data_IF_681339591625
#
_entry.id   IF_681339591625
#
_cell.length_a   1.000
_cell.length_b   1.000
_cell.length_c   1.000
_cell.angle_alpha   90.00
_cell.angle_beta   90.00
_cell.angle_gamma   90.00
#
_symmetry.space_group_name_H-M   'P 1'
#
loop_
_entity.id
_entity.type
_entity.pdbx_description
1 polymer ?
#
# COMPACT_ATOMS: atom_id res chain seq x y z
N UNK A 1 28.07 8.95 -0.64
CA UNK A 1 27.07 8.77 0.68
C UNK A 1 25.73 8.38 0.34
N UNK A 2 24.95 7.21 1.22
CA UNK A 2 23.70 7.49 1.20
C UNK A 2 23.15 7.74 2.59
N UNK A 3 22.08 8.17 2.48
CA UNK A 3 20.86 8.49 4.05
C UNK A 3 19.66 7.58 3.26
N UNK A 4 19.03 6.66 4.38
CA UNK A 4 17.91 6.17 4.26
C UNK A 4 17.18 6.67 5.00
N UNK A 5 15.35 6.49 4.62
CA UNK A 5 14.41 7.16 5.51
C UNK A 5 14.04 8.56 5.92
N UNK A 6 14.23 9.25 5.67
CA UNK A 6 14.44 10.92 5.64
C UNK A 6 13.01 10.82 7.07
N UNK A 7 11.93 10.36 5.97
CA UNK A 7 10.56 10.85 6.30
C UNK A 7 9.88 9.45 7.58
N UNK A 8 9.92 8.30 7.54
CA UNK A 8 9.79 7.25 8.13
C UNK A 8 9.83 7.79 9.77
N UNK A 9 11.41 8.23 9.85
CA UNK A 9 11.52 8.43 11.36
C UNK A 9 10.47 9.69 12.17
N UNK A 10 9.89 10.60 10.84
CA UNK A 10 8.72 11.82 11.54
C UNK A 10 7.48 11.63 11.11
N UNK A 11 7.13 10.38 10.77
CA UNK A 11 5.44 9.79 10.67
C UNK A 11 4.89 9.63 11.74
N UNK A 12 3.55 10.01 12.29
CA UNK A 12 2.69 10.01 13.88
C UNK A 12 2.74 8.31 14.15
N UNK A 13 2.77 7.53 12.68
CA UNK A 13 2.03 5.85 12.71
C UNK A 13 3.88 5.34 13.55
N UNK A 14 4.65 5.79 13.56
CA UNK A 14 6.29 4.86 13.89
C UNK A 14 6.14 5.75 15.55
N UNK A 15 5.71 6.66 15.28
CA UNK A 15 5.96 7.69 16.75
C UNK A 15 5.08 7.28 17.70
N UNK A 16 4.09 6.32 17.36
CA UNK A 16 3.34 5.94 18.40
C UNK A 16 3.57 4.34 18.47
N UNK A 17 4.55 4.40 18.13
CA UNK A 17 4.68 2.35 17.88
C UNK A 17 6.50 2.50 18.95
N UNK A 18 7.05 3.64 19.18
CA UNK A 18 7.88 3.74 20.40
C UNK A 18 7.46 4.38 21.73
N UNK A 19 6.30 3.40 22.45
CA UNK A 19 6.18 3.39 23.59
C UNK A 19 5.63 5.04 24.40
N UNK A 20 4.59 5.21 25.07
CA UNK A 20 3.69 5.82 25.95
C UNK A 20 4.86 7.18 25.66
N UNK A 21 3.45 7.97 24.78
CA UNK A 21 3.29 9.32 24.96
C UNK A 21 4.24 10.36 24.56
N UNK A 22 5.48 9.59 24.01
CA UNK A 22 6.59 10.52 23.14
C UNK A 22 6.27 10.83 21.99
N UNK A 23 5.89 11.83 21.09
CA UNK A 23 5.66 11.94 19.64
C UNK A 23 7.20 12.43 19.48
N UNK A 24 7.92 12.10 19.08
CA UNK A 24 9.22 11.61 18.55
C UNK A 24 9.00 12.74 16.95
N UNK A 25 9.09 13.98 17.34
CA UNK A 25 8.81 14.57 16.16
C UNK A 25 10.96 14.61 15.74
N UNK A 26 11.06 14.23 14.45
CA UNK A 26 12.62 14.37 13.76
C UNK A 26 12.47 15.98 13.01
N UNK A 27 13.09 16.81 14.18
CA UNK A 27 13.84 17.92 14.28
C UNK A 27 14.66 18.44 12.92
N UNK A 28 15.74 17.58 12.68
CA UNK A 28 16.30 17.26 11.09
C UNK A 28 15.86 16.15 10.67
N UNK A 29 15.60 15.71 9.58
CA UNK A 29 15.38 14.93 8.42
C UNK A 29 16.49 14.28 8.30
N UNK A 30 17.57 15.33 7.74
CA UNK A 30 18.97 13.97 7.75
C UNK A 30 20.06 14.26 8.59
N UNK A 31 19.83 14.04 9.68
CA UNK A 31 21.36 14.10 10.65
C UNK A 31 22.59 13.67 9.87
N UNK A 32 22.34 12.65 9.16
CA UNK A 32 23.34 12.21 8.56
C UNK A 32 24.48 13.21 7.74
N UNK A 33 23.84 14.22 7.28
CA UNK A 33 24.12 14.89 6.44
C UNK A 33 25.55 15.71 6.93
N UNK A 34 25.66 15.79 7.88
CA UNK A 34 27.07 16.57 8.70
C UNK A 34 28.18 15.74 8.31
N UNK A 35 28.01 14.66 8.22
CA UNK A 35 29.36 13.86 7.49
C UNK A 35 29.59 14.08 6.13
N UNK A 36 28.85 14.67 5.45
CA UNK A 36 28.95 15.21 3.52
C UNK A 36 29.79 16.01 3.57
N UNK A 37 31.06 16.15 2.48
CA UNK A 37 31.26 17.00 2.36
C UNK A 37 31.04 17.83 0.99
N UNK A 38 29.97 17.11 -0.02
CA UNK A 38 29.51 18.00 -0.56
C UNK A 38 30.83 17.47 -2.58
N UNK A 39 31.19 16.87 -2.21
CA UNK A 39 32.27 16.29 -2.95
C UNK A 39 31.94 14.89 -4.08
N UNK A 40 31.41 13.91 -3.03
CA UNK A 40 30.70 12.53 -3.62
C UNK A 40 29.35 13.11 -4.72
N UNK A 41 28.63 11.83 -4.62
CA UNK A 41 27.22 11.55 -5.22
C UNK A 41 26.49 11.33 -3.71
N UNK A 42 25.45 12.11 -3.37
CA UNK A 42 24.24 11.61 -2.41
C UNK A 42 23.45 11.23 -2.58
N UNK A 43 22.85 9.86 -2.24
CA UNK A 43 21.79 9.29 -2.58
C UNK A 43 20.96 9.38 -1.48
N UNK A 44 19.36 9.66 -1.75
CA UNK A 44 18.63 10.04 -0.58
C UNK A 44 17.59 9.04 -0.78
N UNK A 45 17.35 7.90 -0.22
CA UNK A 45 16.13 6.96 -0.30
C UNK A 45 15.15 6.97 0.52
N UNK A 46 13.85 7.27 0.05
CA UNK A 46 12.39 7.56 0.75
C UNK A 46 11.68 6.19 0.51
N UNK A 47 11.38 4.81 0.05
CA UNK A 47 10.84 4.33 -0.15
C UNK A 47 10.08 3.54 0.87
N UNK A 48 9.69 3.52 2.15
CA UNK A 48 8.89 3.15 3.21
C UNK A 48 6.87 4.33 3.21
N UNK A 49 7.44 5.33 2.83
CA UNK A 49 6.34 6.21 2.74
C UNK A 49 6.78 6.83 1.18
N UNK A 50 5.25 7.43 0.49
CA UNK A 50 5.27 8.05 -0.81
C UNK A 50 4.63 9.42 -0.49
N UNK A 51 4.51 9.99 0.60
CA UNK A 51 3.88 10.99 0.71
C UNK A 51 4.82 12.15 0.28
N UNK A 52 4.15 13.45 -0.62
CA UNK A 52 4.91 14.87 -1.02
C UNK A 52 4.12 15.66 -0.80
N UNK A 53 4.31 16.90 0.08
CA UNK A 53 5.98 16.90 0.59
C UNK A 53 6.03 16.49 2.19
N UNK A 54 5.34 15.43 2.40
CA UNK A 54 5.48 14.15 3.26
C UNK A 54 4.76 15.23 4.77
N UNK A 55 5.08 14.59 5.31
CA UNK A 55 4.54 15.03 7.07
C UNK A 55 4.77 16.48 7.77
N UNK A 56 4.56 17.20 8.34
CA UNK A 56 4.99 18.54 8.88
C UNK A 56 6.01 17.90 10.10
N UNK A 57 6.73 18.64 9.75
CA UNK A 57 7.55 18.41 11.51
C UNK A 57 6.98 19.63 12.42
N UNK A 58 7.95 19.56 13.72
CA UNK A 58 7.14 20.32 14.73
C UNK A 58 7.21 21.81 15.08
N UNK A 59 7.91 22.13 13.79
CA UNK A 59 7.32 23.72 13.33
C UNK A 59 6.63 23.70 12.55
N UNK A 60 5.98 22.93 12.30
CA UNK A 60 4.66 23.09 11.11
C UNK A 60 5.24 22.94 9.41
N UNK A 61 6.74 22.64 9.23
CA UNK A 61 7.36 22.72 8.01
C UNK A 61 7.57 21.61 6.83
N UNK A 62 6.62 21.35 5.96
CA UNK A 62 6.59 19.95 5.44
C UNK A 62 8.20 19.19 5.83
N UNK A 63 8.50 18.00 5.93
CA UNK A 63 9.39 17.70 5.88
C UNK A 63 10.71 17.54 4.86
N UNK A 64 9.79 17.66 3.56
CA UNK A 64 10.60 17.60 2.12
C UNK A 64 11.12 19.33 1.75
N UNK A 65 10.34 20.03 2.57
CA UNK A 65 10.61 21.58 2.79
C UNK A 65 11.75 21.84 3.58
N UNK A 66 12.10 20.85 4.71
CA UNK A 66 13.10 21.01 5.11
C UNK A 66 14.43 20.00 4.00
N UNK A 67 14.37 18.98 4.05
CA UNK A 67 15.44 18.67 3.18
C UNK A 67 15.76 19.58 2.16
N UNK A 68 15.10 19.99 1.49
CA UNK A 68 15.29 21.01 0.36
C UNK A 68 16.38 22.44 1.31
N UNK A 69 15.66 23.07 2.63
CA UNK A 69 16.49 23.94 3.44
C UNK A 69 17.92 23.43 3.34
N UNK A 70 18.31 22.48 3.81
CA UNK A 70 19.68 21.94 4.35
C UNK A 70 20.48 21.31 3.03
N UNK A 71 19.85 21.16 1.95
CA UNK A 71 19.99 21.33 0.79
C UNK A 71 20.20 22.13 -0.02
N UNK A 72 20.19 23.05 0.35
CA UNK A 72 20.02 24.46 -0.93
C UNK A 72 21.52 25.17 -1.10
N UNK A 73 22.46 24.50 -0.46
CA UNK A 73 24.03 25.03 -0.70
C UNK A 73 24.98 23.92 -1.49
N UNK A 74 24.33 22.61 -1.64
CA UNK A 74 24.92 21.54 -2.26
C UNK A 74 24.69 21.53 -3.74
N UNK A 75 25.84 20.88 -4.60
CA UNK A 75 24.84 20.62 -5.88
C UNK A 75 24.09 19.69 -6.44
N UNK A 76 22.76 19.85 -6.71
CA UNK A 76 22.21 19.17 -6.88
C UNK A 76 22.22 17.86 -8.13
N UNK A 77 23.34 18.42 -8.87
CA UNK A 77 23.53 18.05 -9.82
C UNK A 77 24.29 16.14 -9.51
N UNK A 78 24.67 16.41 -8.16
CA UNK A 78 24.97 15.16 -7.24
C UNK A 78 24.44 14.46 -6.58
N UNK A 79 23.07 15.14 -6.38
CA UNK A 79 21.92 14.60 -5.45
C UNK A 79 21.21 13.75 -6.54
N UNK A 80 20.96 12.16 -5.88
CA UNK A 80 20.09 11.19 -6.18
C UNK A 80 18.80 11.29 -5.11
N UNK A 81 17.46 11.39 -5.75
CA UNK A 81 16.65 11.18 -4.74
C UNK A 81 15.59 9.50 -5.48
N UNK A 82 15.85 9.14 -4.44
CA UNK A 82 15.02 7.78 -5.08
C UNK A 82 13.70 7.73 -4.07
N UNK A 83 12.37 6.90 -4.74
CA UNK A 83 10.93 7.30 -4.36
C UNK A 83 10.32 5.95 -4.17
N UNK A 84 9.56 5.63 -3.84
CA UNK A 84 8.45 4.71 -3.92
C UNK A 84 6.84 5.24 -4.29
N UNK A 85 6.96 6.61 -4.33
CA UNK A 85 6.03 7.82 -5.09
C UNK A 85 6.11 7.83 -6.77
N UNK A 86 5.44 7.00 -7.52
CA UNK A 86 5.77 6.97 -9.01
C UNK A 86 5.14 8.31 -10.01
N UNK A 87 4.65 9.52 -9.07
CA UNK A 87 4.59 10.40 -9.41
C UNK A 87 5.16 12.07 -9.25
N UNK A 88 6.35 11.60 -8.51
CA UNK A 88 7.21 12.10 -8.16
C UNK A 88 8.20 12.65 -9.76
N UNK A 89 8.05 12.96 -10.04
CA UNK A 89 8.93 13.67 -11.79
C UNK A 89 10.17 14.09 -11.53
N UNK A 90 10.13 15.32 -10.18
CA UNK A 90 11.65 16.04 -9.87
C UNK A 90 11.32 16.81 -8.26
N UNK A 91 11.95 17.01 -7.76
CA UNK A 91 12.37 17.67 -6.79
C UNK A 91 13.23 18.80 -6.69
N UNK A 92 13.46 19.69 -5.65
CA UNK A 92 13.93 20.89 -5.89
C UNK A 92 15.57 20.54 -5.30
N UNK A 93 15.93 20.07 -4.78
CA UNK A 93 17.49 19.48 -4.20
C UNK A 93 17.66 18.44 -4.76
N UNK A 94 17.08 17.91 -5.87
CA UNK A 94 17.86 16.78 -6.52
C UNK A 94 17.54 17.02 -8.01
N UNK A 95 19.06 16.74 -9.05
CA UNK A 95 18.85 16.24 -10.42
C UNK A 95 18.36 14.92 -10.93
N UNK A 96 18.29 14.21 -10.22
CA UNK A 96 17.83 12.82 -10.55
C UNK A 96 16.95 11.99 -9.29
N UNK A 97 15.70 11.72 -10.35
CA UNK A 97 14.93 10.91 -9.41
C UNK A 97 14.56 9.69 -10.06
N UNK A 98 15.03 8.71 -8.69
CA UNK A 98 14.71 7.01 -9.52
C UNK A 98 13.34 6.14 -8.63
N UNK A 99 12.46 5.27 -9.47
CA UNK A 99 11.38 5.30 -8.50
C UNK A 99 11.63 3.38 -7.80
N UNK A 100 11.21 3.32 -6.86
CA UNK A 100 11.39 2.04 -6.25
C UNK A 100 10.04 1.62 -6.05
N UNK A 101 9.40 0.50 -6.67
CA UNK A 101 7.72 0.35 -6.46
C UNK A 101 8.14 -0.73 -5.40
N UNK A 102 9.43 -1.34 -5.01
CA UNK A 102 9.31 -2.87 -4.73
C UNK A 102 9.57 -3.22 -3.34
N UNK A 103 9.68 -1.94 -2.60
CA UNK A 103 10.10 -2.31 -1.46
C UNK A 103 9.01 -3.13 -0.12
N UNK A 104 7.87 -2.75 -0.09
CA UNK A 104 7.04 -3.51 0.27
C UNK A 104 6.66 -5.04 -0.47
N UNK A 105 7.28 -5.38 -1.38
CA UNK A 105 7.00 -6.53 -2.57
C UNK A 105 8.15 -7.78 -1.44
N UNK A 106 9.12 -6.91 -1.58
CA UNK A 106 10.31 -8.09 -0.90
C UNK A 106 10.32 -8.39 0.51
N UNK A 107 9.41 -7.05 1.45
CA UNK A 107 8.92 -7.46 2.24
C UNK A 107 7.82 -8.64 2.51
N UNK A 108 6.73 -8.74 1.65
CA UNK A 108 6.27 -9.90 1.42
C UNK A 108 6.50 -10.78 1.34
N UNK A 109 8.02 -11.22 0.30
CA UNK A 109 8.37 -11.75 -0.10
C UNK A 109 9.14 -13.08 0.92
N UNK A 110 9.37 -12.54 1.74
CA UNK A 110 9.68 -13.29 3.55
C UNK A 110 9.00 -13.83 4.51
N UNK A 111 7.29 -13.24 3.78
CA UNK A 111 6.54 -13.74 4.63
C UNK A 111 5.64 -15.27 4.19
N UNK A 112 4.90 -15.98 4.87
CA UNK A 112 4.43 -17.42 3.89
C UNK A 112 3.89 -16.89 3.00
N UNK A 113 3.37 -17.91 2.31
CA UNK A 113 2.85 -17.53 0.88
C UNK A 113 1.71 -18.90 0.59
N UNK A 114 0.43 -18.97 -0.31
CA UNK A 114 0.51 -20.45 -0.65
C UNK A 114 1.21 -21.10 -1.84
N UNK A 115 1.43 -21.79 -1.48
CA UNK A 115 2.22 -22.37 -3.08
C UNK A 115 1.23 -22.93 -3.72
N UNK A 116 0.09 -23.74 -3.60
CA UNK A 116 -1.08 -23.85 -4.40
C UNK A 116 -2.32 -23.12 -4.87
N UNK A 117 -2.75 -22.50 -6.09
CA UNK A 117 -3.51 -21.87 -6.50
C UNK A 117 -5.05 -22.81 -6.09
N UNK A 118 -5.83 -22.51 -4.93
CA UNK A 118 -6.91 -22.95 -4.55
C UNK A 118 -8.23 -22.27 -5.60
N UNK A 119 -8.72 -23.65 -6.44
CA UNK A 119 -10.19 -23.63 -7.44
C UNK A 119 -10.87 -23.19 -6.51
N UNK A 120 -11.09 -24.13 -5.18
CA UNK A 120 -12.73 -24.42 -5.05
C UNK A 120 -12.82 -23.21 -3.45
N UNK A 121 -13.60 -22.10 -3.79
CA UNK A 121 -13.24 -20.95 -3.06
C UNK A 121 -14.86 -20.72 -2.54
N UNK A 122 -15.24 -20.24 -1.07
CA UNK A 122 -16.48 -20.36 -0.44
C UNK A 122 -17.09 -19.12 -0.51
N UNK A 123 -16.21 -17.72 -0.65
CA UNK A 123 -16.19 -16.58 -0.38
C UNK A 123 -16.21 -15.73 -2.03
N UNK A 124 -16.91 -14.18 -2.01
CA UNK A 124 -16.60 -13.75 -3.48
C UNK A 124 -15.31 -13.03 -2.92
N UNK A 125 -15.20 -12.36 -2.03
CA UNK A 125 -13.91 -11.42 -1.65
C UNK A 125 -13.26 -11.59 -0.03
N UNK A 126 -12.49 -10.88 0.41
CA UNK A 126 -12.01 -10.63 1.46
C UNK A 126 -11.37 -9.36 1.25
N UNK A 127 -11.24 -8.31 2.42
CA UNK A 127 -11.22 -7.07 2.54
C UNK A 127 -10.83 -6.62 4.02
N UNK A 128 -9.20 -6.77 4.19
CA UNK A 128 -8.43 -6.04 5.75
C UNK A 128 -8.55 -4.48 6.34
N UNK A 129 -9.00 -4.40 7.01
CA UNK A 129 -9.19 -2.52 7.11
C UNK A 129 -8.85 -2.43 8.43
N UNK A 130 -7.58 -2.13 9.16
CA UNK A 130 -6.88 -2.08 10.40
C UNK A 130 -7.68 -0.44 10.69
N UNK A 131 -6.97 0.33 10.23
CA UNK A 131 -7.12 1.57 10.48
C UNK A 131 -8.56 2.10 10.16
N UNK A 132 -9.31 3.30 10.73
CA UNK A 132 -10.14 3.85 10.33
C UNK A 132 -9.73 4.88 9.77
N UNK A 133 -10.13 5.34 8.64
CA UNK A 133 -9.75 6.43 7.18
C UNK A 133 -11.35 6.49 6.37
N UNK A 134 -11.54 7.65 5.89
CA UNK A 134 -12.77 7.73 5.87
C UNK A 134 -13.03 7.02 4.58
N UNK A 135 -12.29 6.86 3.49
CA UNK A 135 -12.38 5.67 2.61
C UNK A 135 -12.79 4.12 3.02
N UNK A 136 -12.35 3.76 4.16
CA UNK A 136 -12.41 2.52 4.31
C UNK A 136 -13.97 2.55 4.84
N UNK A 137 -14.02 3.86 5.65
CA UNK A 137 -15.42 3.90 6.08
C UNK A 137 -16.71 3.44 5.21
N UNK A 138 -16.74 4.37 3.96
CA UNK A 138 -17.32 4.50 2.79
C UNK A 138 -17.56 2.94 2.01
N UNK A 139 -16.46 2.39 2.22
CA UNK A 139 -16.20 1.16 1.75
C UNK A 139 -17.39 -0.01 2.41
N UNK A 140 -16.89 0.33 4.29
CA UNK A 140 -17.56 -0.35 5.37
C UNK A 140 -19.01 -0.38 4.93
N UNK A 141 -19.75 0.80 4.47
CA UNK A 141 -20.95 1.51 4.35
C UNK A 141 -21.90 1.14 2.96
N UNK A 142 -21.13 0.76 1.91
CA UNK A 142 -20.96 0.42 0.68
C UNK A 142 -21.43 -1.34 0.97
N UNK A 143 -20.36 -2.05 1.67
CA UNK A 143 -21.07 -3.56 2.14
C UNK A 143 -22.22 -3.74 2.64
N UNK A 144 -22.25 -2.64 3.86
CA UNK A 144 -23.50 -2.82 4.68
C UNK A 144 -25.06 -2.96 3.78
N UNK A 145 -24.59 -1.75 3.02
CA UNK A 145 -25.98 -1.38 2.09
C UNK A 145 -26.26 -2.16 1.33
N UNK A 146 -25.69 -3.23 0.56
CA UNK A 146 -25.41 -4.45 -0.28
C UNK A 146 -25.67 -5.60 0.33
N UNK A 147 -25.57 -6.06 1.79
CA UNK A 147 -25.55 -6.98 2.73
C UNK A 147 -24.46 -7.71 1.86
N UNK A 148 -22.98 -7.58 1.87
CA UNK A 148 -21.92 -7.94 1.32
C UNK A 148 -20.95 -8.35 2.54
N UNK A 149 -21.62 -7.53 3.88
CA UNK A 149 -20.79 -8.21 5.36
C UNK A 149 -20.86 -9.59 5.77
N UNK A 150 -21.54 -10.05 5.67
CA UNK A 150 -22.13 -11.34 6.42
C UNK A 150 -21.28 -12.65 5.64
N UNK A 151 -21.69 -12.45 3.96
CA UNK A 151 -21.05 -13.64 3.04
C UNK A 151 -19.82 -13.46 2.59
N UNK A 152 -18.63 -12.32 3.28
CA UNK A 152 -17.28 -12.54 2.97
C UNK A 152 -16.81 -11.84 3.71
N UNK A 153 -15.18 -12.14 3.62
CA UNK A 153 -14.08 -11.73 4.60
C UNK A 153 -13.84 -10.28 4.79
N UNK A 154 -14.87 -9.53 5.67
CA UNK A 154 -14.58 -7.98 6.26
C UNK A 154 -14.68 -7.61 7.13
N UNK A 155 -13.47 -7.00 7.36
CA UNK A 155 -13.22 -6.25 8.56
C UNK A 155 -12.99 -4.35 8.55
N UNK A 156 -13.32 -3.88 9.77
CA UNK A 156 -13.00 -2.95 9.92
C UNK A 156 -12.30 -2.82 11.85
N UNK A 157 -11.48 -2.88 11.82
CA UNK A 157 -10.86 -3.26 13.17
C UNK A 157 -10.69 -1.75 14.49
N UNK A 158 -10.13 -0.91 13.79
CA UNK A 158 -10.11 0.46 14.05
C UNK A 158 -8.77 0.14 15.23
N UNK A 159 -7.85 -0.20 14.69
CA UNK A 159 -6.85 -0.02 15.57
C UNK A 159 -6.30 1.44 15.89
N UNK A 160 -6.27 2.35 14.96
CA UNK A 160 -6.37 3.43 15.16
C UNK A 160 -7.26 4.37 14.17
N UNK A 161 -7.59 5.65 14.62
CA UNK A 161 -8.28 6.71 14.13
C UNK A 161 -7.20 7.76 13.14
N UNK A 162 -7.59 7.98 12.10
CA UNK A 162 -6.59 8.88 11.48
C UNK A 162 -7.22 10.69 11.73
N UNK A 163 -8.24 10.65 12.32
CA UNK A 163 -9.90 12.01 12.38
C UNK A 163 -9.54 12.57 10.93
N UNK A 164 -8.86 12.15 9.69
CA UNK A 164 -9.19 13.28 8.91
C UNK A 164 -10.45 12.54 7.79
N UNK A 165 -11.14 13.95 7.87
CA UNK A 165 -12.63 13.18 7.27
C UNK A 165 -13.64 12.19 8.22
N UNK A 166 -13.00 11.22 9.27
CA UNK A 166 -14.17 10.28 10.04
C UNK A 166 -14.97 11.13 10.75
N UNK A 167 -14.64 12.49 11.15
CA UNK A 167 -15.95 12.82 12.40
C UNK A 167 -17.56 13.12 11.79
N UNK A 168 -17.31 12.92 10.26
CA UNK A 168 -18.67 12.93 9.52
C UNK A 168 -19.68 11.79 9.64
N UNK A 169 -18.99 10.43 9.41
CA UNK A 169 -19.17 9.37 9.55
C UNK A 169 -19.82 8.27 10.94
N UNK A 170 -20.81 7.64 10.75
CA UNK A 170 -21.22 6.63 11.76
C UNK A 170 -20.48 5.59 11.83
N UNK A 171 -19.77 4.31 11.80
CA UNK A 171 -19.57 3.30 11.39
C UNK A 171 -19.40 2.33 12.49
N UNK A 172 -19.25 0.64 12.44
CA UNK A 172 -19.25 -0.29 13.31
C UNK A 172 -17.89 -0.73 12.63
N UNK A 173 -17.26 -1.33 13.89
CA UNK A 173 -16.43 -1.96 14.15
C UNK A 173 -16.75 -3.81 13.32
N UNK A 174 -15.54 -4.12 12.65
CA UNK A 174 -15.64 -5.62 12.07
C UNK A 174 -14.66 -5.99 12.31
N UNK A 175 -14.91 -7.23 12.82
CA UNK A 175 -13.77 -8.28 13.04
C UNK A 175 -13.60 -9.56 12.84
N UNK A 176 -12.40 -10.42 12.13
CA UNK A 176 -12.25 -11.17 11.49
C UNK A 176 -11.31 -12.16 12.01
N UNK A 177 -9.83 -12.46 12.21
CA UNK A 177 -8.82 -13.44 12.46
C UNK A 177 -8.08 -12.38 13.74
N UNK A 178 -8.00 -11.28 13.45
CA UNK A 178 -7.16 -10.51 14.83
C UNK A 178 -8.36 -9.31 15.17
N UNK A 179 -7.69 -9.16 16.64
CA UNK A 179 -8.61 -8.12 17.14
C UNK A 179 -7.08 -6.73 17.42
N UNK A 180 -7.30 -5.77 18.03
CA UNK A 180 -6.83 -4.33 17.72
C UNK A 180 -4.77 -4.78 18.60
N UNK A 181 -4.89 -5.83 19.31
CA UNK A 181 -3.75 -6.20 19.85
C UNK A 181 -2.87 -6.82 19.31
N UNK A 182 -3.70 -8.15 18.37
CA UNK A 182 -2.99 -8.68 17.44
C UNK A 182 -2.54 -8.21 15.90
N UNK A 183 -3.29 -7.52 15.99
CA UNK A 183 -3.10 -6.18 14.71
C UNK A 183 -1.57 -5.51 14.53
N UNK A 184 -1.43 -4.95 16.05
CA UNK A 184 -0.51 -3.97 16.21
C UNK A 184 0.73 -4.54 16.02
N UNK A 185 1.04 -6.19 16.68
CA UNK A 185 2.28 -6.82 16.89
C UNK A 185 2.27 -7.36 15.58
N UNK A 186 1.63 -7.41 14.62
CA UNK A 186 1.62 -8.17 13.35
C UNK A 186 0.89 -7.62 11.98
N UNK A 187 0.61 -6.62 11.70
CA UNK A 187 -0.31 -6.33 10.51
C UNK A 187 0.35 -6.67 9.33
N UNK A 188 1.34 -7.35 8.92
CA UNK A 188 1.80 -7.75 8.03
C UNK A 188 1.81 -8.89 7.77
N UNK A 189 1.47 -9.99 8.47
CA UNK A 189 1.16 -11.24 8.40
C UNK A 189 0.18 -11.31 7.11
N UNK A 190 -0.41 -12.68 6.43
CA UNK A 190 -1.34 -13.38 5.74
C UNK A 190 -1.86 -14.17 6.50
N UNK A 191 -3.44 -13.98 6.73
CA UNK A 191 -4.72 -14.91 6.84
C UNK A 191 -4.64 -15.84 6.29
N UNK A 192 -4.18 -16.87 5.50
CA UNK A 192 -3.45 -17.92 4.27
C UNK A 192 -5.16 -18.40 4.35
N UNK A 193 -5.47 -19.00 4.94
CA UNK A 193 -6.74 -19.77 5.35
C UNK A 193 -8.18 -18.89 4.55
N UNK A 194 -7.98 -17.34 4.66
CA UNK A 194 -8.96 -16.62 4.03
C UNK A 194 -8.98 -16.30 2.39
N UNK A 195 -7.52 -16.10 2.57
CA UNK A 195 -6.67 -15.90 0.98
C UNK A 195 -6.94 -17.33 0.15
N UNK A 196 -7.11 -18.53 0.73
CA UNK A 196 -7.43 -19.39 0.06
C UNK A 196 -8.94 -19.95 0.28
N UNK A 197 -9.61 -19.09 0.69
CA UNK A 197 -11.07 -19.59 0.63
C UNK A 197 -12.13 -18.08 -0.12
N UNK A 198 -11.43 -16.97 -0.73
CA UNK A 198 -11.82 -15.94 -1.04
C UNK A 198 -11.32 -15.83 -2.79
N UNK A 199 -12.20 -15.17 -3.26
CA UNK A 199 -12.05 -15.43 -5.11
C UNK A 199 -11.03 -14.07 -5.19
N UNK A 200 -11.41 -13.17 -4.45
CA UNK A 200 -11.19 -11.50 -4.63
C UNK A 200 -10.29 -10.72 -2.97
N UNK A 201 -9.54 -10.37 -3.82
CA UNK A 201 -8.86 -8.96 -2.47
C UNK A 201 -9.40 -7.81 -2.96
N UNK A 202 -9.75 -6.93 -2.27
CA UNK A 202 -9.89 -5.71 -1.95
C UNK A 202 -8.90 -4.37 -1.61
N UNK A 203 -8.70 -4.12 -2.33
CA UNK A 203 -6.92 -3.35 -1.80
C UNK A 203 -7.01 -1.85 -1.76
N UNK A 204 -8.14 -1.61 -0.10
CA UNK A 204 -8.43 -0.43 0.48
C UNK A 204 -6.61 0.38 0.83
N UNK A 205 -6.27 0.75 -0.23
CA UNK A 205 -4.80 1.58 -0.47
C UNK A 205 -5.10 2.71 0.80
N UNK A 206 -3.95 3.37 1.83
CA UNK A 206 -4.30 3.90 3.35
C UNK A 206 -3.57 5.47 2.58
N UNK A 207 -3.15 5.54 1.62
CA UNK A 207 -2.70 7.08 1.10
C UNK A 207 -3.87 8.23 1.16
N UNK A 208 -3.16 9.17 1.67
CA UNK A 208 -4.26 10.33 1.74
C UNK A 208 -4.23 11.34 0.32
N UNK A 209 -2.87 10.66 -0.61
CA UNK A 209 -2.65 11.85 -1.55
C UNK A 209 -3.35 11.28 -2.91
N UNK A 210 -3.39 11.89 -3.91
CA UNK A 210 -3.52 11.09 -5.30
C UNK A 210 -2.46 10.34 -6.04
N UNK A 211 -1.33 10.49 -5.08
CA UNK A 211 -0.20 9.32 -5.97
C UNK A 211 -0.54 7.88 -5.85
N UNK A 212 0.14 7.06 -7.06
CA UNK A 212 0.81 5.72 -7.11
C UNK A 212 1.63 5.38 -6.54
N UNK A 213 1.28 4.34 -5.42
CA UNK A 213 1.86 3.57 -4.36
C UNK A 213 1.58 2.57 -3.58
N UNK A 214 2.41 1.48 -4.01
CA UNK A 214 2.28 0.05 -3.61
C UNK A 214 2.83 -0.34 -2.48
N UNK A 215 1.48 -0.76 -1.57
CA UNK A 215 2.32 -1.00 -0.19
C UNK A 215 2.41 -3.01 -0.40
N UNK A 216 2.12 -3.21 1.00
CA UNK A 216 2.18 -5.05 1.43
C UNK A 216 0.67 -5.31 0.85
N UNK A 217 -0.69 -4.39 0.42
CA UNK A 217 -1.86 -4.58 0.50
C UNK A 217 -1.98 -5.24 -1.35
N UNK A 218 -1.29 -3.98 -1.66
CA UNK A 218 -0.61 -4.48 -3.38
C UNK A 218 -0.22 -5.83 -3.43
N UNK A 219 0.91 -6.34 -2.91
CA UNK A 219 1.55 -7.51 -2.99
C UNK A 219 1.38 -8.36 -2.38
N UNK A 220 0.66 -8.78 -1.49
CA UNK A 220 -0.55 -10.00 -0.61
C UNK A 220 -0.94 -10.62 -1.55
N UNK A 221 -2.11 -10.16 -2.79
CA UNK A 221 -2.59 -10.85 -3.43
C UNK A 221 -2.06 -11.21 -4.14
N UNK A 222 -1.48 -10.63 -4.72
CA UNK A 222 -0.25 -11.11 -5.97
C UNK A 222 0.38 -12.04 -5.68
N UNK A 223 1.19 -12.37 -4.75
CA UNK A 223 1.79 -13.45 -4.31
C UNK A 223 1.43 -14.87 -3.78
N UNK A 224 -0.12 -14.55 -3.44
CA UNK A 224 -0.62 -15.81 -2.95
C UNK A 224 -2.14 -16.20 -3.93
N UNK A 225 -1.67 -15.47 -5.37
CA UNK A 225 -2.83 -15.99 -6.76
C UNK A 225 -4.16 -15.69 -5.62
N UNK A 226 -4.29 -14.37 -6.35
CA UNK A 226 -5.57 -14.15 -5.69
C UNK A 226 -5.92 -12.92 -6.61
N UNK A 227 -7.34 -12.27 -7.70
CA UNK A 227 -7.55 -11.49 -8.10
C UNK A 227 -7.17 -10.05 -7.06
N UNK A 228 -7.66 -9.04 -7.86
CA UNK A 228 -7.68 -7.86 -6.58
C UNK A 228 -8.48 -6.74 -7.38
N UNK A 229 -8.97 -6.03 -6.83
CA UNK A 229 -10.00 -4.66 -7.08
C UNK A 229 -9.11 -3.38 -6.09
N UNK A 230 -8.67 -2.18 -7.27
CA UNK A 230 -7.95 -1.50 -5.87
C UNK A 230 -9.02 -0.66 -5.44
N UNK A 231 -9.10 0.13 -4.38
CA UNK A 231 -10.08 1.19 -4.05
C UNK A 231 -9.46 2.06 -2.59
N UNK A 232 -8.63 2.86 -3.22
CA UNK A 232 -8.19 4.08 -2.62
C UNK A 232 -7.78 5.42 -2.97
N UNK A 233 -7.26 6.61 -2.72
CA UNK A 233 -7.64 7.46 -3.00
C UNK A 233 -7.08 7.85 -4.61
N UNK A 234 -6.02 7.61 -4.80
CA UNK A 234 -5.54 7.64 -6.03
C UNK A 234 -6.30 7.28 -7.06
N UNK A 235 -5.50 7.89 -8.43
CA UNK A 235 -6.58 7.02 -9.65
C UNK A 235 -6.10 5.28 -9.86
N UNK A 236 -7.38 4.76 -9.87
CA UNK A 236 -7.61 3.19 -10.01
C UNK A 236 -6.71 3.27 -11.58
N UNK A 237 -7.03 3.97 -12.18
CA UNK A 237 -6.42 3.40 -13.68
C UNK A 237 -5.54 3.61 -14.18
N UNK A 238 -4.79 4.63 -13.11
CA UNK A 238 -3.00 4.67 -13.30
C UNK A 238 -2.74 3.83 -12.11
N UNK A 239 -2.89 3.44 -11.13
CA UNK A 239 -2.66 2.28 -10.24
C UNK A 239 -2.74 1.04 -11.01
N UNK A 240 -3.53 0.30 -12.18
CA UNK A 240 -3.39 -0.61 -12.67
C UNK A 240 -2.41 -0.68 -14.05
N UNK A 241 -2.59 0.55 -14.56
CA UNK A 241 -1.54 1.20 -15.75
C UNK A 241 -0.04 0.97 -15.11
N UNK A 242 0.23 1.62 -13.93
CA UNK A 242 1.85 1.47 -13.13
C UNK A 242 2.02 -0.20 -13.22
N UNK A 243 1.08 -0.94 -12.68
CA UNK A 243 1.38 -2.42 -12.89
C UNK A 243 1.36 -2.90 -13.78
N UNK A 244 0.64 -3.01 -14.93
CA UNK A 244 0.87 -3.45 -16.38
C UNK A 244 2.58 -2.70 -17.02
N UNK A 245 2.90 -1.62 -16.53
CA UNK A 245 4.21 -1.47 -17.00
C UNK A 245 5.22 -2.24 -16.79
N UNK A 246 4.91 -2.52 -15.69
CA UNK A 246 5.69 -3.50 -14.47
C UNK A 246 5.68 -5.18 -14.83
N UNK A 247 4.49 -5.62 -15.95
CA UNK A 247 4.32 -6.41 -16.18
C UNK A 247 3.45 -7.38 -15.81
N UNK A 248 2.58 -7.27 -14.60
CA UNK A 248 1.69 -7.72 -14.23
C UNK A 248 0.15 -7.70 -15.10
N UNK A 249 -0.24 -8.82 -15.06
CA UNK A 249 -1.96 -8.94 -15.94
C UNK A 249 -2.91 -8.56 -14.82
N UNK A 250 -4.15 -7.90 -15.59
CA UNK A 250 -5.00 -7.72 -14.69
C UNK A 250 -6.26 -8.61 -15.51
N UNK A 251 -7.39 -9.05 -14.61
CA UNK A 251 -8.10 -10.10 -14.72
C UNK A 251 -9.53 -9.34 -15.59
N UNK A 252 -9.04 -8.81 -16.50
CA UNK A 252 -10.82 -8.06 -17.62
C UNK A 252 -11.79 -9.03 -18.07
N UNK A 253 -11.48 -10.38 -17.66
CA UNK A 253 -12.48 -11.37 -17.59
C UNK A 253 -13.35 -11.34 -16.71
N UNK A 254 -13.19 -10.49 -15.85
CA UNK A 254 -14.28 -10.23 -14.77
C UNK A 254 -14.59 -9.03 -14.43
N UNK A 255 -13.46 -8.18 -14.71
CA UNK A 255 -13.82 -6.59 -14.64
C UNK A 255 -13.54 -5.44 -15.62
N UNK A 256 -14.00 -4.73 -15.58
CA UNK A 256 -13.87 -3.28 -16.47
C UNK A 256 -12.95 -2.46 -15.97
N UNK A 257 -12.91 -2.68 -14.79
CA UNK A 257 -11.58 -1.54 -14.00
C UNK A 257 -12.23 0.01 -14.02
N UNK A 258 -13.32 0.30 -14.79
CA UNK A 258 -14.01 1.65 -14.62
C UNK A 258 -14.24 2.23 -13.39
N UNK A 259 -14.88 1.17 -12.52
CA UNK A 259 -15.40 1.65 -10.93
C UNK A 259 -15.15 0.09 -10.23
N UNK A 260 -14.28 0.55 -9.43
CA UNK A 260 -14.15 -0.82 -8.56
C UNK A 260 -15.43 -1.08 -7.70
N UNK A 261 -16.51 -0.05 -7.37
CA UNK A 261 -17.58 -0.50 -6.13
C UNK A 261 -18.96 -1.50 -7.63
N UNK A 262 -18.99 -0.71 -8.51
CA UNK A 262 -19.51 -1.60 -9.42
C UNK A 262 -19.30 -2.81 -9.67
N UNK A 263 -17.62 -2.84 -10.37
CA UNK A 263 -17.07 -4.38 -10.14
C UNK A 263 -17.25 -5.15 -9.46
N UNK A 264 -16.74 -4.38 -8.10
CA UNK A 264 -17.41 -5.91 -7.21
C UNK A 264 -18.52 -5.80 -6.48
N UNK A 265 -19.67 -5.31 -6.79
CA UNK A 265 -21.19 -5.77 -6.97
C UNK A 265 -21.39 -6.31 -7.84
N UNK A 266 -21.15 -6.36 -9.27
CA UNK A 266 -21.49 -7.48 -10.57
C UNK A 266 -20.73 -8.77 -9.88
N UNK A 267 -19.80 -8.40 -9.08
CA UNK A 267 -19.15 -9.73 -9.06
C UNK A 267 -19.72 -10.73 -7.99
N UNK A 268 -20.04 -10.00 -7.09
CA UNK A 268 -20.80 -10.36 -5.68
C UNK A 268 -22.05 -11.06 -6.43
N UNK A 269 -23.16 -10.37 -6.71
CA UNK A 269 -24.06 -10.57 -7.44
C UNK A 269 -24.03 -12.11 -8.72
N UNK A 270 -22.92 -12.42 -8.77
CA UNK A 270 -22.59 -13.55 -9.28
C UNK A 270 -22.39 -14.52 -8.33
N UNK A 271 -23.35 -15.91 -8.58
CA UNK A 271 -23.02 -17.15 -7.96
C UNK A 271 -21.52 -17.32 -7.62
N UNK A 272 -21.32 -18.38 -6.55
CA UNK A 272 -19.82 -18.64 -6.30
C UNK A 272 -19.79 -20.03 -7.31
N UNK A 273 -20.70 -20.86 -7.60
CA UNK A 273 -20.59 -21.94 -9.07
C UNK A 273 -20.38 -21.53 -10.07
N UNK A 274 -20.93 -20.42 -10.69
CA UNK A 274 -20.77 -19.74 -11.86
C UNK A 274 -19.11 -18.86 -11.84
N UNK A 275 -18.74 -18.48 -10.89
CA UNK A 275 -17.54 -17.71 -10.81
C UNK A 275 -16.22 -18.60 -10.92
N UNK A 276 -16.49 -20.01 -9.54
CA UNK A 276 -15.53 -21.49 -9.44
C UNK A 276 -15.62 -21.67 -11.12
N UNK A 277 -16.55 -22.03 -12.33
CA UNK A 277 -16.65 -22.55 -13.56
C UNK A 277 -15.50 -21.45 -14.31
N UNK A 278 -15.97 -20.17 -14.17
CA UNK A 278 -15.13 -18.88 -14.73
C UNK A 278 -13.59 -18.54 -14.74
N UNK A 279 -13.17 -19.50 -13.11
CA UNK A 279 -12.27 -19.16 -12.54
C UNK A 279 -10.90 -19.82 -13.26
N UNK A 280 -10.88 -20.92 -14.14
CA UNK A 280 -9.90 -21.02 -14.89
C UNK A 280 -9.25 -19.84 -15.94
N UNK A 281 -10.25 -19.44 -16.32
CA UNK A 281 -9.79 -17.94 -17.35
C UNK A 281 -9.15 -17.28 -16.97
N UNK A 282 -8.53 -16.92 -15.43
CA UNK A 282 -7.54 -16.27 -14.93
C UNK A 282 -6.57 -17.03 -14.36
N UNK A 283 -6.51 -18.76 -14.52
CA UNK A 283 -5.51 -19.22 -13.85
C UNK A 283 -4.23 -19.05 -13.88
N UNK A 284 -3.80 -18.83 -15.60
CA UNK A 284 -2.38 -18.51 -16.24
C UNK A 284 -1.67 -17.43 -15.98
N UNK A 285 -3.13 -16.10 -15.95
CA UNK A 285 -2.56 -14.92 -15.29
C UNK A 285 -1.97 -14.71 -13.93
N UNK A 286 -2.92 -15.51 -13.08
CA UNK A 286 -2.29 -15.80 -11.16
C UNK A 286 -1.21 -16.51 -10.64
N UNK A 287 -0.55 -17.23 -11.46
CA UNK A 287 0.73 -18.03 -12.00
C UNK A 287 1.52 -17.10 -12.48
N UNK A 288 1.08 -16.45 -13.60
CA UNK A 288 2.78 -15.32 -14.23
C UNK A 288 2.63 -14.20 -13.17
N UNK A 289 1.46 -13.94 -12.38
CA UNK A 289 1.58 -12.65 -11.95
C UNK A 289 2.09 -12.83 -10.34
N UNK A 290 1.92 -14.34 -9.66
CA UNK A 290 2.86 -14.62 -9.21
C UNK A 290 4.30 -14.82 -8.97
N UNK A 291 4.56 -15.36 -10.08
CA UNK A 291 6.01 -15.93 -10.70
C UNK A 291 6.61 -14.63 -10.75
N UNK A 292 6.36 -13.36 -11.60
CA UNK A 292 6.53 -12.13 -11.81
C UNK A 292 7.20 -11.61 -10.92
N UNK A 293 6.30 -11.80 -9.14
CA UNK A 293 6.43 -10.64 -7.73
C UNK A 293 7.77 -11.77 -7.40
N UNK A 294 7.68 -12.93 -7.40
CA UNK A 294 8.75 -13.82 -6.67
C UNK A 294 10.33 -13.45 -7.60
N UNK A 295 10.14 -13.61 -8.10
CA UNK A 295 11.52 -13.47 -10.06
C UNK A 295 11.92 -11.94 -10.42
N UNK A 296 11.03 -10.91 -10.45
CA UNK A 296 11.17 -9.76 -11.02
C UNK A 296 12.65 -9.09 -9.84
N UNK A 297 13.65 -8.48 -10.56
CA UNK A 297 14.58 -8.43 -9.95
C UNK A 297 14.64 -6.75 -9.47
N UNK A 298 14.47 -6.85 -7.91
CA UNK A 298 14.51 -5.64 -7.34
C UNK A 298 15.84 -5.07 -6.71
N UNK A 299 16.64 -5.47 -7.34
CA UNK A 299 18.41 -5.35 -6.86
C UNK A 299 18.54 -4.02 -7.38
N UNK A 300 17.85 -3.24 -8.55
CA UNK A 300 17.93 -2.24 -9.23
C UNK A 300 18.57 -0.65 -8.83
N UNK A 301 18.55 -0.87 -7.29
CA UNK A 301 18.71 0.67 -6.52
C UNK A 301 19.97 0.95 -6.21
N UNK A 302 20.97 0.16 -6.51
CA UNK A 302 22.39 0.46 -5.87
C UNK A 302 23.52 0.59 -7.33
#
# INVERSE_FOLDING_TARGET
MIITDPFYKATPSNNQLRGAGQILFCDNPLPELKDYDGQEELVIVEIQEADYPGPEMRDGVPVMTKVEQLLKNYNKDKITFITANLDIKQVPFASKVKHYPFYFLNLQRTQKSIDSINQKRNKHFCSFNGAIKYKRIEFIQFCEKHNLIENNYVSLVGNYDHGYHTQKYTFKNYYLDKNKEQLNDDDKSIPLEIYRDSFLNIINETHEEEHVFFTEKTWKPILNGQMFLYYGVSSATRYYEELKKLGFEMFEEFFDYNNTLDDLLKFCNTDIATIQDKFHLVRDKLYHNKQLAETIDTKQIW
#
